data_IF_769018178189
#
_entry.id   IF_769018178189
#
_cell.length_a   1.000
_cell.length_b   1.000
_cell.length_c   1.000
_cell.angle_alpha   90.00
_cell.angle_beta   90.00
_cell.angle_gamma   90.00
#
_symmetry.space_group_name_H-M   'P 1'
#
loop_
_entity.id
_entity.type
_entity.pdbx_description
1 polymer ?
#
# COMPACT_ATOMS: atom_id res chain seq x y z
N UNK A 1 -13.19 5.03 12.71
CA UNK A 1 -11.20 5.13 12.32
C UNK A 1 -11.20 5.34 11.00
N UNK A 2 -10.79 6.09 11.09
CA UNK A 2 -10.23 7.51 9.66
C UNK A 2 -9.93 6.02 8.50
N UNK A 3 -10.26 6.04 7.28
CA UNK A 3 -9.84 5.07 6.23
C UNK A 3 -9.91 6.52 5.32
N UNK A 4 -8.86 6.05 4.13
CA UNK A 4 -8.49 6.66 2.90
C UNK A 4 -8.84 5.59 2.10
N UNK A 5 -9.38 6.29 0.71
CA UNK A 5 -9.80 5.38 0.09
C UNK A 5 -9.23 5.61 -1.23
N UNK A 6 -7.97 5.09 -1.82
CA UNK A 6 -7.19 4.85 -3.10
C UNK A 6 -7.61 5.11 -4.64
N UNK A 7 -7.62 5.53 -5.66
CA UNK A 7 -8.21 5.03 -7.13
C UNK A 7 -7.05 4.42 -7.72
N UNK A 8 -6.77 2.88 -7.74
CA UNK A 8 -5.54 2.41 -8.09
C UNK A 8 -6.09 1.73 -9.50
N UNK A 9 -5.11 1.32 -10.92
CA UNK A 9 -5.17 0.61 -11.78
C UNK A 9 -4.23 -0.57 -11.02
N UNK A 10 -4.59 -1.64 -12.04
CA UNK A 10 -4.63 -3.16 -12.03
C UNK A 10 -2.89 -3.19 -11.73
N UNK A 11 -1.90 -2.34 -12.35
CA UNK A 11 -0.29 -2.45 -12.21
C UNK A 11 -0.12 -1.32 -11.06
N UNK A 12 -0.57 -0.39 -10.77
CA UNK A 12 -0.16 0.73 -9.43
C UNK A 12 -0.91 -0.85 -8.12
N UNK A 13 -1.88 -1.36 -8.10
CA UNK A 13 -2.07 -2.04 -7.14
C UNK A 13 -1.18 -3.29 -7.41
N UNK A 14 -0.72 -4.38 -8.37
CA UNK A 14 -0.08 -5.16 -8.15
C UNK A 14 1.50 -5.06 -7.54
N UNK A 15 1.91 -3.32 -8.01
CA UNK A 15 3.27 -2.99 -6.88
C UNK A 15 3.05 -2.63 -5.73
N UNK A 16 1.94 -2.24 -5.48
CA UNK A 16 1.25 -1.94 -3.91
C UNK A 16 1.93 -3.00 -3.18
N UNK A 17 1.32 -4.26 -3.49
CA UNK A 17 1.01 -5.39 -3.13
C UNK A 17 2.26 -6.27 -3.09
N UNK A 18 3.14 -5.77 -4.37
CA UNK A 18 4.49 -6.34 -4.35
C UNK A 18 5.64 -5.54 -3.57
N UNK A 19 5.51 -4.42 -3.29
CA UNK A 19 6.64 -3.75 -2.46
C UNK A 19 6.06 -4.24 -0.76
N UNK A 20 5.22 -4.53 -0.24
CA UNK A 20 4.73 -4.99 0.97
C UNK A 20 5.26 -6.54 0.58
N UNK A 21 6.59 -6.96 1.82
CA UNK A 21 6.86 -8.39 1.86
C UNK A 21 5.53 -9.30 1.99
N UNK A 22 5.90 -10.44 1.89
CA UNK A 22 5.03 -11.75 2.09
C UNK A 22 5.55 -12.04 3.50
N UNK A 23 4.92 -11.71 4.59
CA UNK A 23 4.99 -12.49 5.97
C UNK A 23 5.56 -13.57 5.96
N UNK A 24 5.10 -14.02 5.49
CA UNK A 24 5.74 -15.95 5.53
C UNK A 24 6.84 -16.01 5.07
N UNK A 25 7.26 -15.10 4.10
CA UNK A 25 8.38 -14.69 3.73
C UNK A 25 9.49 -14.37 4.64
N UNK A 26 8.96 -13.84 5.71
CA UNK A 26 10.20 -13.04 6.85
C UNK A 26 10.71 -13.75 7.50
N UNK A 27 12.56 -14.33 8.12
CA UNK A 27 12.23 -14.14 8.97
C UNK A 27 12.14 -13.72 10.65
N UNK A 28 12.18 -15.07 11.62
CA UNK A 28 12.31 -13.92 12.49
C UNK A 28 13.63 -12.66 13.08
N UNK A 29 14.98 -13.38 12.26
CA UNK A 29 15.78 -12.28 12.37
C UNK A 29 15.84 -11.07 11.68
N UNK A 30 14.70 -10.78 9.98
CA UNK A 30 14.58 -10.30 9.75
C UNK A 30 13.68 -9.07 10.64
N UNK A 31 12.39 -9.87 11.08
CA UNK A 31 11.21 -9.49 12.01
C UNK A 31 11.39 -8.14 13.14
N UNK A 32 12.99 -8.30 13.60
CA UNK A 32 13.37 -7.85 14.75
C UNK A 32 14.22 -6.03 14.41
N UNK A 33 14.67 -6.48 12.84
CA UNK A 33 15.08 -5.05 12.51
C UNK A 33 13.99 -4.51 12.10
N UNK A 34 12.46 -4.18 11.98
CA UNK A 34 11.29 -3.61 11.00
C UNK A 34 11.54 -1.94 12.33
N UNK A 35 10.67 -1.05 11.29
CA UNK A 35 10.74 -0.15 11.86
C UNK A 35 8.91 -0.22 11.91
N UNK A 36 8.33 0.74 12.78
CA UNK A 36 7.04 0.33 12.91
C UNK A 36 6.02 0.65 11.64
N UNK A 37 6.42 1.71 10.66
CA UNK A 37 5.81 1.87 9.18
C UNK A 37 5.53 0.20 8.68
N UNK A 38 7.02 -0.62 8.95
CA UNK A 38 7.27 -1.51 8.18
C UNK A 38 6.06 -2.54 9.07
N UNK A 39 5.83 -3.00 10.30
CA UNK A 39 5.50 -3.70 10.94
C UNK A 39 3.97 -3.29 10.64
N UNK A 40 3.31 -2.07 10.49
CA UNK A 40 2.03 -1.78 10.41
C UNK A 40 1.66 -2.46 8.70
N UNK A 41 2.55 -1.73 7.78
CA UNK A 41 2.17 -2.55 6.48
C UNK A 41 2.38 -4.14 6.32
N UNK A 42 3.29 -4.79 7.05
CA UNK A 42 2.97 -5.99 7.54
C UNK A 42 1.94 -6.57 8.16
N UNK A 43 1.29 -6.18 8.68
CA UNK A 43 -0.15 -6.45 9.50
C UNK A 43 -0.93 -6.37 8.90
N UNK A 44 -0.75 -5.13 7.93
CA UNK A 44 -2.02 -4.97 6.63
C UNK A 44 -2.01 -5.90 5.69
N UNK A 45 -0.82 -6.48 4.91
CA UNK A 45 -0.49 -7.13 3.86
C UNK A 45 -0.74 -8.91 4.72
N UNK A 46 -0.58 -9.07 5.43
CA UNK A 46 -1.49 -10.30 6.56
C UNK A 46 -2.83 -10.41 6.81
N UNK A 47 -3.53 -9.08 6.63
CA UNK A 47 -5.22 -9.19 6.33
C UNK A 47 -5.64 -9.35 5.30
N UNK A 48 -4.77 -9.34 3.98
CA UNK A 48 -5.22 -9.50 2.80
C UNK A 48 -5.56 -10.99 2.52
N UNK A 49 -6.41 -10.98 1.78
CA UNK A 49 -6.68 -12.95 1.36
C UNK A 49 -6.45 -13.26 0.32
N UNK A 50 -5.92 -14.22 0.13
CA UNK A 50 -5.80 -15.02 -1.11
C UNK A 50 -6.69 -14.32 -2.32
N UNK A 51 -7.70 -14.47 -2.07
CA UNK A 51 -8.76 -14.19 -2.62
C UNK A 51 -9.06 -12.13 -3.39
N UNK A 52 -9.16 -11.83 -2.23
CA UNK A 52 -8.83 -10.41 -2.71
C UNK A 52 -8.01 -10.26 -3.57
N UNK A 53 -6.59 -10.52 -3.69
CA UNK A 53 -5.39 -10.58 -4.10
C UNK A 53 -5.48 -11.14 -5.82
N UNK A 54 -6.38 -12.17 -6.03
CA UNK A 54 -6.90 -12.70 -7.04
C UNK A 54 -7.96 -11.91 -7.90
N UNK A 55 -8.95 -11.23 -7.30
CA UNK A 55 -9.59 -10.62 -7.78
C UNK A 55 -8.89 -9.43 -8.28
N UNK A 56 -8.37 -8.39 -7.70
CA UNK A 56 -7.36 -7.75 -8.29
C UNK A 56 -6.69 -7.77 -9.20
N UNK A 57 -6.03 -8.70 -9.17
CA UNK A 57 -5.29 -9.71 -10.68
C UNK A 57 -6.31 -9.63 -11.89
N UNK A 58 -7.34 -9.48 -11.62
CA UNK A 58 -8.28 -10.56 -12.63
C UNK A 58 -8.78 -8.85 -12.97
N UNK A 59 -8.92 -7.93 -12.82
CA UNK A 59 -9.62 -6.66 -13.25
C UNK A 59 -8.89 -6.19 -14.39
N UNK A 60 -9.56 -5.30 -15.13
CA UNK A 60 -9.54 -4.59 -16.36
C UNK A 60 -8.35 -3.64 -15.60
N UNK A 61 -7.22 -4.06 -17.21
CA UNK A 61 -6.11 -2.45 -17.16
C UNK A 61 -6.46 -1.41 -17.17
N UNK A 62 -7.59 -1.19 -17.85
CA UNK A 62 -7.88 0.28 -18.61
C UNK A 62 -8.63 1.23 -17.38
N UNK A 63 -9.30 0.38 -16.04
CA UNK A 63 -10.39 0.74 -15.04
C UNK A 63 -9.93 1.23 -13.97
N UNK A 64 -9.65 2.31 -13.79
CA UNK A 64 -9.04 2.64 -11.81
C UNK A 64 -10.39 1.81 -10.97
N UNK A 65 -9.75 1.33 -9.69
CA UNK A 65 -10.45 1.15 -8.82
C UNK A 65 -10.46 1.21 -7.12
N UNK A 66 -11.28 1.45 -6.58
CA UNK A 66 -11.19 1.81 -5.12
C UNK A 66 -10.52 0.60 -4.48
N UNK A 67 -9.37 0.88 -3.87
CA UNK A 67 -8.45 0.08 -2.32
C UNK A 67 -9.10 1.43 -1.45
N UNK A 68 -9.63 0.88 -0.24
CA UNK A 68 -9.61 1.88 1.29
C UNK A 68 -9.02 0.84 2.32
N UNK A 69 -8.09 1.70 2.51
CA UNK A 69 -6.71 1.27 3.53
C UNK A 69 -7.46 2.47 4.73
N UNK A 70 -6.65 1.95 6.23
CA UNK A 70 -6.39 2.30 7.36
C UNK A 70 -5.97 3.58 7.17
N UNK A 71 -6.01 4.84 7.69
CA UNK A 71 -5.09 5.81 7.69
C UNK A 71 -3.94 5.82 8.23
N UNK A 72 -3.55 4.91 9.18
CA UNK A 72 -1.90 4.29 9.76
C UNK A 72 -1.57 3.73 8.76
N UNK A 73 -2.06 2.44 7.82
CA UNK A 73 -1.48 2.12 7.01
C UNK A 73 -1.18 3.06 5.82
N UNK A 74 -2.21 4.03 5.77
CA UNK A 74 -1.89 5.34 4.79
C UNK A 74 -0.62 6.20 4.78
N UNK A 75 -0.21 6.38 6.25
CA UNK A 75 1.15 7.47 6.85
C UNK A 75 1.93 6.04 6.38
N UNK A 76 1.78 5.07 7.12
CA UNK A 76 3.33 3.87 7.19
C UNK A 76 3.63 3.96 5.86
N UNK A 77 2.40 4.00 4.49
CA UNK A 77 2.96 3.35 3.34
C UNK A 77 3.65 4.54 2.32
N UNK A 78 3.04 6.03 3.38
CA UNK A 78 3.62 7.26 2.54
C UNK A 78 4.94 7.39 2.74
N UNK A 79 5.40 7.45 4.07
CA UNK A 79 6.63 7.43 4.89
C UNK A 79 7.64 6.23 3.95
N UNK A 80 7.26 5.10 3.90
CA UNK A 80 7.85 4.30 3.36
C UNK A 80 8.07 4.14 1.71
N UNK A 81 7.28 4.94 0.51
CA UNK A 81 7.90 5.29 -0.59
C UNK A 81 8.25 6.02 -0.46
N UNK A 82 8.51 7.33 0.16
CA UNK A 82 9.51 8.73 0.41
C UNK A 82 10.98 8.17 0.36
N UNK A 83 11.21 7.03 1.02
CA UNK A 83 12.51 6.40 1.47
C UNK A 83 12.94 5.85 0.28
N UNK A 84 12.52 5.07 -0.84
CA UNK A 84 12.77 4.09 -1.73
C UNK A 84 12.63 4.64 -3.02
N UNK A 85 13.29 4.33 -3.66
CA UNK A 85 13.37 4.39 -5.23
C UNK A 85 12.26 3.90 -5.86
N UNK A 86 11.26 4.87 -6.39
CA UNK A 86 9.78 4.61 -6.83
C UNK A 86 9.97 3.66 -8.63
N UNK A 87 9.24 3.23 -8.70
CA UNK A 87 8.88 2.67 -9.94
C UNK A 87 7.73 3.48 -10.90
N UNK A 88 7.73 3.74 -11.81
CA UNK A 88 6.44 4.59 -12.61
C UNK A 88 4.90 4.31 -11.46
N UNK A 89 4.76 3.03 -11.13
CA UNK A 89 3.35 2.32 -10.57
C UNK A 89 3.37 3.08 -9.55
N UNK A 90 4.46 2.65 -8.64
CA UNK A 90 4.86 3.16 -7.39
C UNK A 90 4.68 4.72 -7.20
N UNK A 91 5.06 5.47 -8.08
CA UNK A 91 4.96 7.00 -8.02
C UNK A 91 2.98 7.57 -8.21
N UNK A 92 2.70 6.51 -9.50
CA UNK A 92 1.34 7.11 -9.54
C UNK A 92 0.50 6.75 -8.43
N UNK A 93 0.95 5.29 -7.66
CA UNK A 93 0.63 5.39 -6.07
C UNK A 93 0.71 6.22 -5.10
N UNK A 94 2.14 6.90 -5.14
CA UNK A 94 2.07 7.85 -4.10
C UNK A 94 1.79 9.10 -4.35
N UNK A 95 1.45 9.47 -5.80
CA UNK A 95 0.03 10.77 -6.15
C UNK A 95 -1.33 10.93 -5.61
N UNK A 96 -1.59 9.48 -5.57
CA UNK A 96 -2.76 9.26 -5.53
C UNK A 96 -3.24 9.50 -4.11
N UNK A 97 -2.32 8.70 -3.37
CA UNK A 97 -2.11 8.50 -1.91
C UNK A 97 -1.95 10.04 -1.53
N UNK A 98 -0.82 10.91 -1.89
CA UNK A 98 -0.40 12.66 -1.11
C UNK A 98 -1.63 13.31 -1.60
N UNK A 99 -2.51 12.84 -2.61
CA UNK A 99 -3.24 13.88 -2.90
C UNK A 99 -5.02 13.75 -1.61
N UNK A 100 -4.65 12.22 -1.43
CA UNK A 100 -6.12 11.69 -0.26
C UNK A 100 -5.68 12.02 0.80
N UNK A 101 -4.05 12.25 1.38
CA UNK A 101 -4.19 12.63 2.49
C UNK A 101 -4.57 14.44 2.83
N UNK A 102 -3.79 15.03 1.59
CA UNK A 102 -3.78 16.54 1.25
C UNK A 102 -5.40 17.12 1.81
N UNK A 103 -6.24 15.97 0.83
CA UNK A 103 -8.06 15.84 1.23
C UNK A 103 -8.36 15.45 2.43
N UNK A 104 -7.71 14.90 3.25
CA UNK A 104 -8.07 14.75 4.22
C UNK A 104 -7.48 15.53 5.54
N UNK A 105 -6.79 16.46 5.51
CA UNK A 105 -6.07 17.66 5.88
C UNK A 105 -4.92 17.29 6.63
N UNK A 106 -3.98 16.12 6.19
CA UNK A 106 -3.18 15.75 7.05
C UNK A 106 -1.75 15.54 6.64
N UNK A 107 -2.03 16.65 5.44
CA UNK A 107 -0.44 16.83 4.98
C UNK A 107 -0.40 18.09 4.66
N UNK A 108 0.30 18.76 5.20
CA UNK A 108 0.13 20.56 4.56
C UNK A 108 1.52 20.66 3.17
#
# INVERSE_FOLDING_TARGET
>A
MFKITLRLYRSQFAAFIGFIPDPRNLSFRESLGLRIEELILLDYRAKLTPAQVFTWRNRPTTKRFAVTISLQVARALYAELQAHQLTPELQGLLCELDQELVNAGLTD
#
